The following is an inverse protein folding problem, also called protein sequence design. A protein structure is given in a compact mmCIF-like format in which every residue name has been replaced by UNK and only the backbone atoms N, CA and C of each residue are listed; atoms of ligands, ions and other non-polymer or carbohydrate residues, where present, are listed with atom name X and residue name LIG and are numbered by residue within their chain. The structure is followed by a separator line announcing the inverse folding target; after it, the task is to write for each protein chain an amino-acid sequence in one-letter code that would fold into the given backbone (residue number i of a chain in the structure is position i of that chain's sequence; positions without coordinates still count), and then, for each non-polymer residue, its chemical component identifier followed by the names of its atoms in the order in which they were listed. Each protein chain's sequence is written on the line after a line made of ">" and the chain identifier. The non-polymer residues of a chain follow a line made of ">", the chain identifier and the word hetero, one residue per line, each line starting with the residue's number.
data_IF_988080331809
#
_entry.id   IF_988080331809
#
_cell.length_a   1.000
_cell.length_b   1.000
_cell.length_c   1.000
_cell.angle_alpha   90.00
_cell.angle_beta   90.00
_cell.angle_gamma   90.00
#
_symmetry.space_group_name_H-M   'P 1'
#
loop_
_entity.id
_entity.type
_entity.pdbx_description
1 polymer ?
#
# COMPACT_ATOMS: atom_id res chain seq x y z
N UNK A 1 -28.31 61.00 0.32
CA UNK A 1 -29.76 60.63 0.72
C UNK A 1 -29.70 59.73 1.60
N UNK A 2 -29.30 59.33 3.17
CA UNK A 2 -29.11 58.07 3.56
C UNK A 2 -30.77 57.16 3.95
N UNK A 3 -31.01 56.30 3.68
CA UNK A 3 -32.11 55.08 3.98
C UNK A 3 -31.51 54.09 4.68
N UNK A 4 -31.27 54.22 5.95
CA UNK A 4 -31.04 52.85 6.86
C UNK A 4 -32.49 51.78 6.49
N UNK A 5 -32.40 50.61 6.89
CA UNK A 5 -33.25 49.77 7.05
C UNK A 5 -31.95 48.63 7.98
N UNK A 6 -32.01 48.59 9.59
CA UNK A 6 -31.62 47.66 10.27
C UNK A 6 -32.74 46.51 10.73
N UNK A 7 -32.08 45.46 10.46
CA UNK A 7 -32.89 44.13 10.98
C UNK A 7 -32.34 43.52 12.05
N UNK A 8 -32.19 43.21 12.99
CA UNK A 8 -31.73 42.20 14.15
C UNK A 8 -32.24 41.21 13.79
N UNK A 9 -31.60 39.70 13.58
CA UNK A 9 -32.24 39.09 14.11
C UNK A 9 -31.09 38.11 15.41
N UNK A 10 -30.98 37.80 16.54
CA UNK A 10 -30.25 37.57 17.38
C UNK A 10 -29.53 35.74 17.19
N UNK A 11 -28.64 35.36 17.42
CA UNK A 11 -28.17 33.93 17.26
C UNK A 11 -28.95 32.94 18.16
N UNK A 12 -29.00 31.87 17.71
CA UNK A 12 -29.20 30.81 18.35
C UNK A 12 -28.18 29.54 17.88
N UNK A 13 -27.39 29.09 18.87
CA UNK A 13 -26.48 28.25 18.61
C UNK A 13 -27.41 27.07 18.84
N UNK A 14 -26.82 26.08 17.97
CA UNK A 14 -27.57 24.74 17.81
C UNK A 14 -25.71 23.67 17.95
N UNK A 15 -25.26 22.96 18.72
CA UNK A 15 -24.29 22.24 18.88
C UNK A 15 -24.67 20.95 18.96
N UNK A 16 -24.27 19.85 18.48
CA UNK A 16 -23.93 18.46 18.91
C UNK A 16 -25.36 17.90 17.55
N UNK A 17 -25.00 16.89 17.14
CA UNK A 17 -25.82 15.71 16.89
C UNK A 17 -25.69 14.83 15.19
N UNK A 18 -24.37 14.18 15.76
CA UNK A 18 -23.61 12.96 15.33
C UNK A 18 -24.47 12.07 13.91
N UNK A 19 -23.49 11.92 12.58
CA UNK A 19 -23.59 10.74 11.77
C UNK A 19 -22.36 10.79 11.34
N UNK A 20 -21.56 9.76 11.81
CA UNK A 20 -20.26 9.69 11.52
C UNK A 20 -20.80 8.36 10.57
N UNK A 21 -20.35 8.29 9.24
CA UNK A 21 -20.84 7.62 7.91
C UNK A 21 -18.96 7.49 7.59
N UNK A 22 -18.35 6.70 8.00
CA UNK A 22 -17.13 6.39 7.64
C UNK A 22 -17.03 6.05 6.37
N UNK A 23 -16.78 7.25 5.43
CA UNK A 23 -16.19 6.89 4.01
C UNK A 23 -15.12 6.65 3.88
N UNK A 24 -14.61 4.99 4.13
CA UNK A 24 -13.63 4.05 3.19
C UNK A 24 -14.02 4.02 2.08
N UNK A 25 -13.56 5.06 1.01
CA UNK A 25 -13.52 4.30 -0.12
C UNK A 25 -13.25 5.75 -1.24
N UNK A 26 -11.85 5.44 -2.14
CA UNK A 26 -11.63 6.07 -3.04
C UNK A 26 -10.69 7.33 -2.84
N UNK A 27 -9.49 6.35 -2.57
CA UNK A 27 -8.72 7.76 -2.99
C UNK A 27 -8.69 7.36 -5.01
N UNK A 28 -9.29 8.28 -5.70
CA UNK A 28 -9.31 8.13 -7.00
C UNK A 28 -7.73 9.07 -7.38
N UNK A 29 -6.78 8.33 -7.35
CA UNK A 29 -5.62 8.77 -7.71
C UNK A 29 -5.66 9.27 -9.19
N UNK A 30 -5.89 10.95 -9.55
CA UNK A 30 -5.35 11.57 -10.87
C UNK A 30 -4.79 10.40 -12.32
N UNK A 31 -5.17 10.39 -12.85
CA UNK A 31 -4.27 9.79 -14.13
C UNK A 31 -2.57 10.17 -14.26
N UNK A 32 -2.32 10.86 -13.54
CA UNK A 32 -1.09 11.77 -13.46
C UNK A 32 -0.38 10.98 -11.96
N UNK A 33 0.86 9.66 -12.47
CA UNK A 33 1.73 9.28 -11.60
C UNK A 33 1.39 7.93 -10.84
N UNK A 34 0.50 7.06 -11.42
CA UNK A 34 0.69 6.09 -11.33
C UNK A 34 1.55 4.58 -11.85
N UNK A 35 2.38 4.04 -11.32
CA UNK A 35 3.56 3.29 -12.59
C UNK A 35 2.36 2.18 -13.06
N UNK A 36 2.79 1.92 -14.54
CA UNK A 36 1.91 1.04 -15.24
C UNK A 36 2.93 0.48 -16.43
N UNK A 37 2.09 -0.97 -16.68
CA UNK A 37 2.17 -1.59 -17.78
C UNK A 37 1.40 -1.80 -18.83
N UNK A 38 1.71 -2.05 -19.63
CA UNK A 38 0.96 -2.46 -21.10
C UNK A 38 1.09 -4.27 -21.00
N UNK A 39 0.25 -5.35 -21.56
CA UNK A 39 0.80 -6.14 -21.58
C UNK A 39 -0.39 -6.92 -22.13
N UNK A 40 -0.32 -7.99 -23.37
CA UNK A 40 -1.46 -8.03 -24.79
C UNK A 40 -2.42 -6.76 -24.80
N UNK A 41 -3.74 -7.02 -24.42
CA UNK A 41 -5.06 -6.12 -24.62
C UNK A 41 -5.22 -4.92 -23.20
N UNK A 42 -4.26 -5.63 -22.56
CA UNK A 42 -4.49 -4.81 -20.75
C UNK A 42 -3.59 -4.18 -20.07
N UNK A 43 -4.38 -3.22 -19.32
CA UNK A 43 -3.00 -1.93 -19.22
C UNK A 43 -3.34 -2.44 -17.00
N UNK A 44 -2.46 -2.40 -16.24
CA UNK A 44 -2.27 -2.47 -15.23
C UNK A 44 -1.35 -1.74 -14.54
N UNK A 45 -1.37 -1.43 -12.92
CA UNK A 45 -1.41 -0.98 -12.39
C UNK A 45 -0.51 -1.52 -10.98
N UNK A 46 0.97 -0.37 -10.53
CA UNK A 46 1.57 -1.34 -9.50
C UNK A 46 0.46 -1.28 -8.42
N UNK A 47 0.86 -2.37 -7.63
CA UNK A 47 0.12 -2.56 -6.41
C UNK A 47 0.68 -2.86 -5.33
N UNK A 48 1.61 -1.60 -4.85
CA UNK A 48 3.12 -1.06 -4.06
C UNK A 48 3.28 -2.30 -3.01
N UNK A 49 1.54 -2.18 -2.16
CA UNK A 49 1.04 -2.79 -1.00
C UNK A 49 2.02 -4.57 -1.36
N UNK A 50 1.51 -4.95 -2.23
CA UNK A 50 1.31 -6.28 -2.58
C UNK A 50 2.84 -6.69 -2.58
N UNK A 51 3.35 -8.00 -2.60
CA UNK A 51 4.22 -8.76 -2.42
C UNK A 51 3.68 -10.26 -2.47
N UNK A 52 5.36 -10.64 -3.34
CA UNK A 52 5.28 -12.00 -3.90
C UNK A 52 6.02 -12.96 -3.24
N UNK A 53 5.29 -13.38 -2.03
CA UNK A 53 6.07 -14.36 -0.82
C UNK A 53 7.18 -15.49 -1.68
N UNK A 54 6.20 -16.28 -2.77
CA UNK A 54 7.46 -17.35 -3.61
C UNK A 54 7.38 -17.23 -4.85
N UNK A 55 8.32 -17.31 -5.50
CA UNK A 55 8.82 -17.44 -6.83
C UNK A 55 8.55 -18.73 -7.43
N UNK A 56 7.78 -19.76 -6.90
CA UNK A 56 8.10 -21.20 -7.39
C UNK A 56 6.23 -21.26 -7.31
N UNK A 57 5.74 -20.25 -7.22
CA UNK A 57 4.28 -20.40 -7.80
C UNK A 57 3.91 -19.25 -9.08
N UNK A 58 4.82 -18.71 -9.95
CA UNK A 58 4.67 -17.74 -10.71
C UNK A 58 4.99 -18.70 -11.92
N UNK A 59 4.37 -18.15 -13.44
CA UNK A 59 4.74 -18.89 -14.35
C UNK A 59 4.77 -17.85 -15.46
N UNK A 60 5.92 -17.75 -16.45
CA UNK A 60 6.44 -16.65 -17.27
C UNK A 60 5.07 -17.42 -18.20
N UNK A 61 4.28 -15.96 -18.83
CA UNK A 61 3.47 -15.98 -19.55
C UNK A 61 3.61 -14.68 -20.57
N UNK A 62 4.64 -14.17 -20.82
CA UNK A 62 5.10 -13.08 -21.73
C UNK A 62 5.98 -11.91 -21.50
N UNK A 63 5.80 -10.95 -21.76
CA UNK A 63 6.95 -9.56 -21.83
C UNK A 63 6.19 -8.46 -22.20
N UNK A 64 6.46 -7.59 -20.70
CA UNK A 64 6.09 -6.05 -20.85
C UNK A 64 6.29 -5.35 -22.02
N UNK A 65 5.08 -4.53 -23.12
CA UNK A 65 5.15 -4.35 -24.05
C UNK A 65 5.58 -2.47 -23.94
N UNK A 66 4.97 -2.06 -22.85
CA UNK A 66 4.90 -0.45 -22.25
C UNK A 66 5.23 -0.65 -21.14
N UNK A 67 5.49 0.53 -20.21
CA UNK A 67 5.38 0.52 -19.06
C UNK A 67 5.93 2.07 -18.52
N UNK A 68 5.84 2.89 -17.75
CA UNK A 68 5.90 3.87 -17.51
C UNK A 68 7.72 3.40 -16.43
N UNK A 69 7.77 2.88 -15.52
CA UNK A 69 9.22 2.47 -14.97
C UNK A 69 9.60 1.11 -15.33
N UNK A 70 9.02 0.00 -15.61
CA UNK A 70 9.54 -1.38 -16.25
C UNK A 70 9.48 -1.03 -17.77
N UNK A 71 10.86 -1.16 -18.20
CA UNK A 71 11.75 -1.51 -19.76
C UNK A 71 10.40 -2.70 -20.47
N UNK A 72 10.22 -2.13 -21.92
CA UNK A 72 9.39 -3.75 -22.25
C UNK A 72 10.76 -4.53 -22.38
N UNK A 73 9.68 -5.43 -22.44
CA UNK A 73 10.68 -6.68 -22.41
C UNK A 73 10.91 -7.62 -21.17
N UNK A 74 11.10 -6.73 -19.78
CA UNK A 74 10.58 -7.44 -18.81
C UNK A 74 9.44 -8.86 -18.75
N UNK A 75 10.07 -9.72 -18.15
CA UNK A 75 9.23 -10.98 -17.85
C UNK A 75 7.66 -10.78 -16.91
N UNK A 76 6.71 -10.86 -17.97
CA UNK A 76 5.53 -10.80 -17.05
C UNK A 76 5.32 -12.54 -16.78
N UNK A 77 4.76 -12.55 -15.16
CA UNK A 77 4.69 -13.96 -15.03
C UNK A 77 3.00 -13.69 -14.37
N UNK A 78 1.99 -14.86 -14.16
CA UNK A 78 0.78 -15.25 -13.81
C UNK A 78 1.31 -16.13 -12.61
N UNK A 79 0.03 -15.43 -11.68
CA UNK A 79 0.24 -16.12 -10.16
C UNK A 79 -0.88 -17.03 -9.93
N UNK A 80 -0.03 -18.33 -9.18
CA UNK A 80 -1.41 -19.33 -8.99
C UNK A 80 -1.96 -18.54 -7.98
N UNK A 81 -3.15 -19.07 -7.95
CA UNK A 81 -4.26 -18.51 -7.47
C UNK A 81 -5.29 -17.21 -8.06
N UNK A 82 -4.39 -16.69 -9.22
CA UNK A 82 -5.51 -15.38 -10.45
C UNK A 82 -5.18 -15.96 -11.85
N UNK A 83 -6.47 -16.47 -11.93
CA UNK A 83 -6.48 -17.84 -13.09
C UNK A 83 -6.52 -16.52 -14.51
N UNK A 84 -7.30 -15.23 -14.16
CA UNK A 84 -7.85 -14.47 -15.23
C UNK A 84 -6.87 -13.24 -15.56
N UNK A 85 -5.40 -13.29 -15.44
CA UNK A 85 -4.22 -12.73 -15.50
C UNK A 85 -4.83 -10.55 -14.62
N UNK A 86 -6.01 -11.32 -13.82
CA UNK A 86 -6.19 -9.73 -12.83
C UNK A 86 -5.54 -9.40 -12.48
N UNK A 87 -4.22 -10.26 -11.68
CA UNK A 87 -2.72 -9.90 -10.85
C UNK A 87 -1.71 -10.41 -11.87
N UNK A 88 -0.69 -10.14 -12.08
CA UNK A 88 0.64 -10.58 -12.74
C UNK A 88 1.65 -9.85 -12.15
N UNK A 89 3.07 -10.76 -11.93
CA UNK A 89 3.95 -10.40 -11.12
C UNK A 89 5.00 -9.60 -12.39
N UNK A 90 6.09 -8.58 -12.44
CA UNK A 90 6.40 -8.41 -13.64
C UNK A 90 8.14 -8.78 -12.58
N UNK A 91 9.13 -9.09 -13.40
CA UNK A 91 10.94 -8.54 -12.80
C UNK A 91 11.26 -7.94 -13.01
N UNK A 92 11.50 -7.54 -11.78
CA UNK A 92 12.08 -6.14 -11.99
C UNK A 92 13.23 -5.87 -10.92
N UNK A 93 14.14 -5.46 -12.08
CA UNK A 93 15.97 -5.68 -11.48
C UNK A 93 16.38 -4.04 -11.17
N UNK A 94 15.16 -3.25 -10.58
CA UNK A 94 15.48 -1.87 -10.29
C UNK A 94 16.27 -2.19 -8.68
N UNK A 95 17.58 -2.21 -8.61
CA UNK A 95 18.02 -1.76 -6.94
C UNK A 95 17.80 -0.16 -7.08
N UNK A 96 16.82 0.51 -7.35
CA UNK A 96 16.17 1.60 -6.54
C UNK A 96 14.99 1.25 -5.34
N UNK A 97 14.56 0.18 -5.91
CA UNK A 97 13.27 -0.78 -5.25
C UNK A 97 13.86 -1.62 -3.80
N UNK A 98 14.90 -1.20 -3.39
CA UNK A 98 15.47 -2.07 -2.15
C UNK A 98 15.04 -1.42 -0.71
N UNK A 99 14.04 -0.44 -1.17
CA UNK A 99 12.99 -0.32 0.55
C UNK A 99 11.84 -1.08 0.31
N UNK A 100 11.11 -1.64 -0.29
CA UNK A 100 9.11 -2.08 -0.08
C UNK A 100 9.04 -3.33 -0.65
N UNK A 101 9.43 -2.99 -2.56
CA UNK A 101 7.84 -3.88 -2.86
C UNK A 101 8.71 -5.23 -3.57
N UNK A 102 9.79 -5.43 -3.64
CA UNK A 102 11.05 -6.44 -4.11
C UNK A 102 11.53 -7.30 -3.68
N UNK A 103 11.22 -8.04 -2.73
CA UNK A 103 11.91 -9.22 -1.53
C UNK A 103 12.55 -10.18 -2.83
N UNK A 104 11.15 -10.87 -3.75
CA UNK A 104 11.48 -11.45 -4.87
C UNK A 104 12.06 -11.66 -5.74
N UNK A 105 12.59 -9.96 -6.18
CA UNK A 105 12.73 -9.74 -7.68
C UNK A 105 11.83 -9.88 -8.56
N UNK A 106 10.16 -9.10 -7.88
CA UNK A 106 9.49 -8.64 -8.76
C UNK A 106 7.97 -7.80 -8.03
N UNK A 107 7.67 -6.82 -8.50
CA UNK A 107 6.77 -6.02 -9.17
C UNK A 107 5.61 -6.60 -9.17
N UNK A 108 4.64 -6.56 -8.53
CA UNK A 108 3.23 -6.85 -8.54
C UNK A 108 1.95 -5.99 -9.19
N UNK A 109 1.39 -6.25 -10.29
CA UNK A 109 0.53 -5.75 -10.76
C UNK A 109 -0.80 -5.96 -11.04
N UNK A 110 -2.11 -5.11 -11.12
CA UNK A 110 -3.34 -5.06 -10.76
C UNK A 110 -3.91 -5.28 -12.00
N UNK A 111 -4.68 -5.26 -12.80
CA UNK A 111 -5.64 -4.96 -13.91
C UNK A 111 -6.37 -3.88 -13.40
N UNK A 112 -6.04 -2.81 -14.54
CA UNK A 112 -7.36 -1.36 -14.44
C UNK A 112 -8.20 -1.75 -15.58
N UNK A 113 -9.70 -1.49 -15.54
CA UNK A 113 -10.73 -1.14 -15.43
C UNK A 113 -11.41 -0.67 -16.49
N UNK A 114 -10.02 0.75 -15.94
CA UNK A 114 -10.55 2.20 -16.51
C UNK A 114 -11.31 3.71 -16.00
N UNK A 115 -11.02 4.52 -15.86
CA UNK A 115 -10.90 5.67 -15.19
C UNK A 115 -12.46 5.53 -13.92
N UNK A 116 -13.44 4.98 -14.72
CA UNK A 116 -14.80 5.06 -13.54
C UNK A 116 -14.97 3.79 -13.15
N UNK A 117 -13.87 2.64 -12.97
CA UNK A 117 -13.80 1.09 -12.19
C UNK A 117 -12.90 1.36 -11.15
N UNK A 118 -12.89 0.90 -10.00
CA UNK A 118 -11.64 0.52 -9.91
C UNK A 118 -11.18 -0.58 -10.19
N UNK A 119 -9.63 -0.53 -9.99
CA UNK A 119 -8.55 -1.70 -10.43
C UNK A 119 -8.99 -3.04 -9.35
N UNK A 120 -8.35 -4.20 -9.93
CA UNK A 120 -8.58 -5.18 -9.03
C UNK A 120 -7.76 -5.09 -7.86
N UNK A 121 -8.65 -5.05 -7.26
CA UNK A 121 -8.12 -5.67 -5.59
C UNK A 121 -8.19 -6.77 -5.19
N UNK A 122 -6.82 -7.79 -5.21
CA UNK A 122 -7.16 -9.21 -4.45
C UNK A 122 -7.39 -8.89 -3.01
N UNK A 123 -8.59 -9.03 -2.36
CA UNK A 123 -9.00 -8.76 -1.08
C UNK A 123 -8.09 -9.68 -0.06
N UNK A 124 -6.63 -9.38 0.28
CA UNK A 124 -5.78 -10.13 1.06
C UNK A 124 -6.12 -9.93 2.67
N UNK A 125 -6.38 -8.66 2.51
CA UNK A 125 -6.68 -8.02 3.66
C UNK A 125 -7.76 -8.82 4.72
N UNK A 126 -8.35 -9.17 4.27
CA UNK A 126 -9.94 -10.33 4.62
C UNK A 126 -8.65 -12.10 5.03
N UNK A 127 -7.87 -11.71 4.62
CA UNK A 127 -6.84 -13.39 4.64
C UNK A 127 -6.06 -13.59 6.41
N UNK A 128 -6.68 -14.45 6.92
CA UNK A 128 -5.49 -14.67 8.08
C UNK A 128 -4.07 -14.48 8.39
N UNK A 129 -3.62 -13.75 8.55
CA UNK A 129 -2.12 -13.43 8.69
C UNK A 129 -1.16 -14.65 9.65
N UNK A 130 -0.71 -15.49 8.91
CA UNK A 130 -0.31 -16.49 9.95
C UNK A 130 1.18 -16.19 9.86
N UNK A 131 1.74 -15.12 9.42
CA UNK A 131 3.47 -14.23 10.58
C UNK A 131 3.64 -12.74 9.77
N UNK A 132 4.12 -12.45 10.30
CA UNK A 132 4.72 -11.20 10.20
C UNK A 132 6.60 -10.86 10.16
N UNK A 133 6.84 -10.56 8.97
CA UNK A 133 8.59 -10.47 8.72
C UNK A 133 8.93 -9.15 8.76
N UNK A 134 9.70 -8.78 9.62
CA UNK A 134 10.44 -7.19 9.68
C UNK A 134 11.88 -7.54 9.02
N UNK A 135 11.91 -6.33 8.03
CA UNK A 135 13.34 -5.95 7.41
C UNK A 135 13.65 -4.76 6.93
N UNK A 136 14.69 -4.39 7.11
CA UNK A 136 15.43 -3.22 6.70
C UNK A 136 16.21 -3.56 5.81
N UNK A 137 16.02 -2.80 4.86
CA UNK A 137 16.62 -3.27 3.49
C UNK A 137 16.02 -4.76 3.17
N UNK A 138 17.25 -5.34 2.95
CA UNK A 138 17.16 -6.84 2.97
C UNK A 138 17.59 -7.78 3.91
N UNK A 139 17.87 -7.78 4.61
CA UNK A 139 18.09 -7.96 5.91
C UNK A 139 16.74 -7.87 6.95
N UNK A 140 16.34 -9.57 7.37
CA UNK A 140 15.49 -9.77 8.55
C UNK A 140 15.85 -9.23 9.58
N UNK A 141 14.89 -8.57 10.29
CA UNK A 141 15.26 -8.06 11.34
C UNK A 141 14.79 -9.49 13.03
N UNK A 142 13.24 -9.10 12.47
CA UNK A 142 12.34 -10.09 13.24
C UNK A 142 11.66 -11.25 12.50
N UNK A 143 10.36 -12.22 12.93
CA UNK A 143 9.51 -12.97 12.66
C UNK A 143 8.70 -12.66 14.09
N UNK A 144 7.18 -12.64 13.50
CA UNK A 144 5.90 -12.57 15.00
C UNK A 144 5.23 -13.48 14.13
N UNK A 145 4.93 -14.49 15.11
CA UNK A 145 3.71 -15.40 14.83
C UNK A 145 2.84 -14.81 16.19
N UNK A 146 1.24 -15.27 16.05
CA UNK A 146 0.35 -15.45 17.00
C UNK A 146 -0.15 -13.89 17.38
N UNK A 147 0.23 -13.54 18.66
CA UNK A 147 -0.35 -12.42 19.80
C UNK A 147 0.05 -11.03 18.91
N UNK A 148 1.68 -11.66 18.66
CA UNK A 148 2.25 -10.28 18.02
C UNK A 148 1.67 -9.61 16.92
N UNK A 149 1.16 -11.08 16.20
CA UNK A 149 0.91 -10.24 14.08
C UNK A 149 -0.03 -9.50 14.88
N UNK A 150 -1.22 -9.73 15.48
CA UNK A 150 -2.37 -9.30 15.54
C UNK A 150 -2.14 -7.57 16.22
N UNK A 151 -1.05 -7.79 17.16
CA UNK A 151 -1.05 -6.55 17.93
C UNK A 151 -0.42 -5.69 16.90
N UNK A 152 0.74 -6.00 15.39
CA UNK A 152 1.26 -5.29 15.01
C UNK A 152 0.31 -4.57 13.94
N UNK A 153 -0.99 -5.66 13.33
CA UNK A 153 -1.87 -5.38 12.59
C UNK A 153 -2.40 -4.12 13.14
N UNK A 154 -2.99 -4.21 14.61
CA UNK A 154 -4.16 -3.14 15.03
C UNK A 154 -3.12 -1.72 15.22
N UNK A 155 -1.71 -2.41 15.56
CA UNK A 155 -0.85 -0.71 15.38
C UNK A 155 -1.00 -0.28 14.07
N UNK A 156 -0.84 -0.49 12.96
CA UNK A 156 -0.59 -0.13 11.77
C UNK A 156 -1.92 0.67 10.91
N UNK A 157 -2.59 -0.34 11.59
CA UNK A 157 -4.26 0.22 11.27
C UNK A 157 -4.77 1.54 11.73
N UNK A 158 -4.02 1.79 13.09
CA UNK A 158 -4.15 3.01 14.05
C UNK A 158 -3.28 4.03 13.51
N UNK A 159 -3.88 4.75 12.20
CA UNK A 159 -3.41 6.13 11.58
C UNK A 159 -3.35 6.83 11.95
N UNK A 160 -2.48 7.54 12.58
CA UNK A 160 -2.23 9.40 13.38
C UNK A 160 -2.43 10.35 12.04
N UNK A 161 -2.19 11.52 12.71
CA UNK A 161 -2.14 12.56 11.51
C UNK A 161 -1.39 12.31 10.54
N UNK A 162 -1.73 13.33 9.06
CA UNK A 162 -1.24 12.94 8.07
C UNK A 162 0.40 13.57 8.46
N UNK A 163 1.02 13.82 7.32
CA UNK A 163 2.16 15.09 7.31
C UNK A 163 3.55 15.19 7.71
N UNK A 164 4.20 14.37 8.74
CA UNK A 164 5.50 15.05 9.52
C UNK A 164 6.32 13.06 8.70
N UNK A 165 5.91 11.97 8.37
CA UNK A 165 6.51 11.15 7.96
C UNK A 165 6.53 11.21 6.11
N UNK A 166 5.91 11.91 5.66
CA UNK A 166 6.87 13.08 4.36
C UNK A 166 8.43 13.03 4.21
N UNK A 167 8.71 11.68 3.85
CA UNK A 167 9.99 11.92 3.46
C UNK A 167 10.83 12.00 2.28
N UNK A 168 11.54 12.70 1.56
CA UNK A 168 12.33 12.51 0.45
C UNK A 168 13.16 11.08 0.47
N UNK A 169 13.63 10.52 1.43
CA UNK A 169 14.24 9.57 1.91
C UNK A 169 12.95 8.32 2.27
N UNK A 170 13.55 7.23 0.90
CA UNK A 170 13.18 6.13 0.95
C UNK A 170 12.99 5.30 2.55
N UNK A 171 12.00 4.30 2.35
CA UNK A 171 11.39 3.84 3.90
C UNK A 171 12.46 2.87 4.26
N UNK A 172 12.73 2.89 5.63
CA UNK A 172 14.07 2.14 6.31
C UNK A 172 13.67 0.60 6.62
N UNK A 173 12.49 0.51 7.07
CA UNK A 173 11.85 -1.09 7.52
C UNK A 173 10.60 -1.21 6.61
N UNK A 174 10.77 -2.56 6.21
CA UNK A 174 9.24 -2.94 6.00
C UNK A 174 9.02 -4.32 6.55
N UNK A 175 7.68 -3.79 6.51
CA UNK A 175 6.86 -5.43 7.66
C UNK A 175 6.25 -5.69 6.34
N UNK A 176 6.48 -6.80 6.37
CA UNK A 176 5.42 -7.99 5.45
C UNK A 176 4.59 -9.12 6.02
N UNK A 177 3.35 -9.10 5.78
CA UNK A 177 2.21 -9.87 6.44
C UNK A 177 2.17 -11.28 5.50
N UNK A 178 2.40 -12.16 5.52
CA UNK A 178 2.23 -13.59 5.08
C UNK A 178 1.52 -14.09 5.37
N UNK A 179 0.25 -14.46 4.20
CA UNK A 179 -1.19 -14.92 4.16
C UNK A 179 -1.01 -16.45 3.69
N UNK A 180 -1.71 -17.28 3.65
CA UNK A 180 -1.57 -18.60 2.87
C UNK A 180 -1.37 -18.40 1.49
N UNK A 181 -2.06 -17.50 0.87
CA UNK A 181 -1.83 -17.31 -0.37
C UNK A 181 -0.53 -16.87 -0.62
N UNK A 182 -0.38 -16.90 -2.57
CA UNK A 182 1.07 -16.42 -3.25
C UNK A 182 1.48 -15.35 -2.86
N UNK A 183 0.38 -14.66 -2.72
CA UNK A 183 0.73 -13.12 -2.40
C UNK A 183 0.40 -12.44 -0.62
N UNK A 184 1.64 -11.71 -0.20
CA UNK A 184 1.17 -10.86 1.04
C UNK A 184 1.27 -9.17 0.79
N UNK A 185 0.61 -9.17 1.62
CA UNK A 185 0.91 -7.50 1.49
C UNK A 185 2.45 -6.62 2.79
N UNK A 186 2.39 -5.49 2.19
CA UNK A 186 2.89 -5.09 2.91
C UNK A 186 3.40 -3.39 3.30
N UNK A 187 4.02 -3.14 4.97
CA UNK A 187 3.76 -1.30 4.59
C UNK A 187 5.37 -0.89 4.37
N UNK A 188 6.14 0.20 4.00
CA UNK A 188 6.56 0.75 4.76
C UNK A 188 6.94 1.77 5.38
N UNK A 189 7.65 1.68 6.18
CA UNK A 189 7.98 2.14 7.84
C UNK A 189 8.79 3.20 7.44
N UNK A 190 9.06 4.21 7.88
CA UNK A 190 10.26 5.72 8.32
C UNK A 190 10.01 5.64 9.48
N UNK A 191 11.51 5.52 10.04
CA UNK A 191 11.93 6.08 11.34
C UNK A 191 12.50 7.96 11.13
N UNK A 192 11.83 8.61 12.05
CA UNK A 192 12.29 9.81 11.96
C UNK A 192 11.91 10.33 14.13
N UNK A 193 13.26 10.70 14.32
CA UNK A 193 13.27 11.15 15.96
C UNK A 193 12.99 10.21 16.63
N UNK A 194 13.14 9.22 16.28
CA UNK A 194 12.56 7.59 17.37
C UNK A 194 11.54 7.37 17.16
N UNK A 195 10.32 8.32 16.45
CA UNK A 195 9.18 8.02 16.00
C UNK A 195 9.12 7.26 14.75
N UNK A 196 8.02 6.62 14.44
CA UNK A 196 7.77 5.71 13.76
C UNK A 196 6.58 6.12 12.14
N UNK A 197 6.39 5.99 11.02
CA UNK A 197 5.10 6.36 10.06
C UNK A 197 5.70 5.34 8.83
N UNK A 198 4.07 5.40 8.49
CA UNK A 198 3.99 4.83 7.04
C UNK A 198 4.22 5.83 5.74
N UNK A 199 5.41 5.58 5.32
CA UNK A 199 5.96 6.56 4.18
C UNK A 199 4.55 6.81 3.17
N UNK A 200 3.97 5.37 2.47
CA UNK A 200 3.39 6.18 1.40
C UNK A 200 1.71 6.98 1.74
N UNK A 201 1.26 6.82 3.11
CA UNK A 201 0.11 7.03 3.50
C UNK A 201 0.28 8.19 4.46
N UNK A 202 1.65 9.00 4.46
CA UNK A 202 2.21 9.65 5.30
C UNK A 202 1.84 9.69 6.97
N UNK A 203 1.88 8.65 7.27
CA UNK A 203 0.81 8.76 8.93
C UNK A 203 1.85 8.31 9.78
N UNK A 204 1.58 9.08 10.63
CA UNK A 204 2.29 8.38 12.02
C UNK A 204 1.82 7.63 12.89
N UNK A 205 2.68 6.44 13.19
CA UNK A 205 2.30 5.37 14.30
C UNK A 205 2.25 5.33 15.36
N UNK A 206 1.78 4.71 16.32
CA UNK A 206 1.25 4.63 17.89
C UNK A 206 2.79 4.30 18.48
N UNK A 207 3.45 4.89 19.13
CA UNK A 207 4.94 4.75 20.04
C UNK A 207 5.11 3.40 20.32
N UNK A 208 4.07 2.52 20.54
CA UNK A 208 4.42 1.11 21.05
C UNK A 208 4.76 0.16 19.98
N UNK A 209 4.83 0.70 18.57
CA UNK A 209 5.23 0.16 17.38
C UNK A 209 6.83 -0.34 17.33
N UNK A 210 7.59 0.95 18.13
CA UNK A 210 8.58 0.97 18.31
C UNK A 210 9.37 -0.70 19.19
N UNK A 211 8.97 -1.03 19.60
CA UNK A 211 9.41 -2.80 20.45
C UNK A 211 9.55 -3.27 19.20
N UNK A 212 8.59 -3.65 18.36
CA UNK A 212 8.89 -4.24 17.21
C UNK A 212 9.82 -4.32 16.32
N UNK A 213 10.89 -2.75 16.58
CA UNK A 213 11.55 -2.90 15.41
C UNK A 213 12.90 -2.25 16.25
N UNK A 214 12.78 -2.62 17.26
CA UNK A 214 14.04 -2.84 18.38
C UNK A 214 14.90 -3.76 18.04
N UNK A 215 16.70 -3.59 17.71
CA UNK A 215 17.50 -4.24 16.96
C UNK A 215 17.72 -5.31 18.65
#
# INVERSE_FOLDING_TARGET
>A
MIRWRLLLAIGLVMITGCGNGGNSGVHASNESVADYIDFGDKRYLNAWELSLLESTKIDKIGVVERGSRISGNNAVYEIEGYPDRDVVAVQDDSAAIATIENRTGYSIYVLFEGADQPSHDPNLLDLPVEKVNIYRGTRLLHTYEGEDVRTIQRLLDQKGPDNEFRTDAAARLTVLFITANTLGYNYGITEKDGAYGLAHRESKLPADIARFFAE
#
